data_IF_383291551455
#
_entry.id   IF_383291551455
#
_cell.length_a   1.000
_cell.length_b   1.000
_cell.length_c   1.000
_cell.angle_alpha   90.00
_cell.angle_beta   90.00
_cell.angle_gamma   90.00
#
_symmetry.space_group_name_H-M   'P 1'
#
loop_
_entity.id
_entity.type
_entity.pdbx_description
1 polymer ?
#
# COMPACT_ATOMS: atom_id res chain seq x y z
N UNK A 1 -4.19 3.65 -10.72
CA UNK A 1 -4.02 2.87 -9.71
C UNK A 1 -4.82 2.04 -9.34
N UNK A 2 -5.50 0.85 -9.46
CA UNK A 2 -6.42 -0.10 -9.28
C UNK A 2 -6.95 -0.45 -8.23
N UNK A 3 -7.75 -0.61 -7.09
CA UNK A 3 -8.34 -0.68 -6.19
C UNK A 3 -9.56 -1.88 -5.66
N UNK A 4 -9.29 -3.24 -5.53
CA UNK A 4 -9.89 -3.90 -5.50
C UNK A 4 -10.34 -4.63 -3.84
N UNK A 5 -11.37 -4.59 -3.32
CA UNK A 5 -12.12 -4.63 -2.32
C UNK A 5 -13.30 -5.13 -2.22
N UNK A 6 -13.33 -6.37 -1.12
CA UNK A 6 -14.87 -7.00 -0.83
C UNK A 6 -16.55 -5.39 -0.89
N UNK A 7 -17.14 -6.13 -1.52
CA UNK A 7 -18.23 -5.34 -1.42
C UNK A 7 -19.44 -5.24 -0.27
N UNK A 8 -19.03 -6.77 0.23
CA UNK A 8 -19.34 -6.08 2.07
C UNK A 8 -18.96 -5.19 2.78
N UNK A 9 -17.66 -5.35 2.86
CA UNK A 9 -17.06 -4.98 3.64
C UNK A 9 -17.11 -2.98 3.19
N UNK A 10 -17.23 -2.90 1.65
CA UNK A 10 -17.78 -1.40 1.34
C UNK A 10 -18.84 -0.88 1.66
N UNK A 11 -20.09 -1.96 2.33
CA UNK A 11 -21.29 -1.29 2.61
C UNK A 11 -21.34 -1.23 3.86
N UNK A 12 -21.01 -2.28 4.55
CA UNK A 12 -21.19 -2.58 5.90
C UNK A 12 -20.01 -1.75 6.84
N UNK A 13 -18.57 -1.71 6.39
CA UNK A 13 -17.79 -0.99 7.18
C UNK A 13 -16.89 -2.20 7.63
N UNK A 14 -17.38 -3.66 7.87
CA UNK A 14 -17.45 -5.16 8.64
C UNK A 14 -15.18 -5.26 8.16
N UNK A 15 -14.89 -4.98 9.68
CA UNK A 15 -13.14 -5.01 9.25
C UNK A 15 -13.38 -6.58 9.12
N UNK A 16 -13.96 -7.60 9.81
CA UNK A 16 -13.79 -9.03 9.40
C UNK A 16 -14.20 -9.81 7.80
N UNK A 17 -14.73 -8.97 7.04
CA UNK A 17 -14.73 -9.08 5.34
C UNK A 17 -13.88 -7.93 5.03
N UNK A 18 -13.10 -7.29 4.94
CA UNK A 18 -11.89 -6.73 4.47
C UNK A 18 -11.27 -8.03 4.12
N UNK A 19 -10.81 -7.29 2.80
CA UNK A 19 -9.71 -8.55 1.82
C UNK A 19 -8.22 -8.05 2.26
N UNK A 20 -7.77 -9.13 2.42
CA UNK A 20 -6.47 -9.89 3.04
C UNK A 20 -5.62 -9.93 1.83
N UNK A 21 -4.37 -9.07 1.60
CA UNK A 21 -3.42 -8.94 0.47
C UNK A 21 -3.76 -8.56 -0.50
N UNK A 22 -4.18 -7.47 -0.41
CA UNK A 22 -4.84 -6.67 -1.36
C UNK A 22 -3.94 -5.23 -1.35
N UNK A 23 -2.47 -5.54 -0.07
CA UNK A 23 -1.89 -4.06 -0.05
C UNK A 23 -0.80 -3.79 -1.34
N UNK A 24 -0.83 -2.20 -0.99
CA UNK A 24 0.00 -1.59 -2.73
C UNK A 24 1.25 -2.16 -2.63
N UNK A 25 2.05 -1.79 -3.40
CA UNK A 25 3.04 -1.97 -3.84
C UNK A 25 3.67 -1.12 -4.76
N UNK A 26 5.63 -0.58 -4.48
CA UNK A 26 5.97 0.57 -5.59
C UNK A 26 7.02 -0.18 -5.97
N UNK A 27 7.27 -0.13 -7.60
CA UNK A 27 8.26 -0.39 -8.73
C UNK A 27 9.36 0.46 -8.65
N UNK A 28 10.70 0.87 -8.05
CA UNK A 28 11.55 1.77 -8.27
C UNK A 28 11.41 1.64 -9.74
N UNK A 29 11.68 2.87 -10.51
CA UNK A 29 11.98 2.99 -11.41
C UNK A 29 13.55 2.73 -11.71
N UNK A 30 14.20 3.43 -11.06
CA UNK A 30 15.85 3.06 -11.47
C UNK A 30 16.63 2.27 -10.78
N UNK A 31 16.31 1.43 -9.74
CA UNK A 31 16.33 0.11 -9.10
C UNK A 31 15.94 -1.14 -9.98
N UNK A 32 14.28 -0.77 -10.43
CA UNK A 32 14.05 -2.23 -10.71
C UNK A 32 13.66 -2.99 -9.16
N UNK A 33 13.61 -2.35 -7.91
CA UNK A 33 13.07 -2.89 -6.47
C UNK A 33 11.47 -2.72 -6.30
N UNK A 34 11.27 -3.91 -5.78
CA UNK A 34 9.51 -4.19 -5.28
C UNK A 34 9.58 -3.44 -4.14
N UNK A 35 8.94 -2.89 -3.60
CA UNK A 35 9.11 -2.60 -2.50
C UNK A 35 7.66 -2.90 -1.94
N UNK A 36 7.13 -3.59 -0.89
CA UNK A 36 6.09 -4.22 -0.57
C UNK A 36 4.89 -3.13 0.79
N UNK A 37 4.30 -2.85 0.45
CA UNK A 37 3.21 -1.58 1.65
C UNK A 37 2.35 -2.25 2.09
N UNK A 38 2.20 -2.02 3.52
CA UNK A 38 0.79 -2.01 4.09
C UNK A 38 -0.61 -1.73 3.96
N UNK A 39 -1.18 -2.01 5.03
CA UNK A 39 -2.88 -1.38 5.10
C UNK A 39 -3.13 -1.28 6.01
N UNK A 40 -2.09 -0.95 7.11
CA UNK A 40 -2.21 -0.88 8.51
C UNK A 40 -2.41 0.90 8.88
N UNK A 41 -1.79 1.71 7.53
CA UNK A 41 -1.74 3.10 7.06
C UNK A 41 -2.50 3.78 5.94
N UNK A 42 -2.73 5.40 5.93
CA UNK A 42 -3.43 5.63 4.75
C UNK A 42 -1.72 5.49 3.92
N UNK A 43 -2.25 5.44 2.25
CA UNK A 43 -1.45 5.35 1.18
C UNK A 43 0.04 6.31 1.19
N UNK A 44 -0.32 8.07 1.34
CA UNK A 44 0.43 8.55 1.98
C UNK A 44 1.73 8.75 2.79
N UNK A 45 1.22 7.92 3.67
CA UNK A 45 2.58 7.85 5.17
C UNK A 45 3.40 6.92 4.64
N UNK A 46 3.29 5.63 4.00
CA UNK A 46 3.74 4.74 3.01
C UNK A 46 4.62 5.40 1.98
N UNK A 47 4.18 5.66 1.07
CA UNK A 47 4.60 7.12 0.19
C UNK A 47 6.13 7.70 0.60
N UNK A 48 5.77 8.76 1.51
CA UNK A 48 6.39 9.87 2.42
C UNK A 48 7.63 8.81 3.26
N UNK A 49 7.42 7.82 3.90
CA UNK A 49 8.33 6.66 4.70
C UNK A 49 9.33 6.56 3.58
N UNK A 50 8.70 5.98 2.56
CA UNK A 50 9.55 5.31 1.04
C UNK A 50 10.70 6.68 0.85
N UNK A 51 10.00 7.86 0.31
CA UNK A 51 10.92 8.95 -0.35
C UNK A 51 11.37 9.28 0.83
N UNK A 52 11.72 9.48 2.05
CA UNK A 52 12.69 9.57 2.83
C UNK A 52 13.77 8.95 3.08
N UNK A 53 13.21 7.35 2.99
CA UNK A 53 14.20 5.87 3.02
C UNK A 53 15.06 5.89 1.75
N UNK A 54 14.51 6.45 0.46
CA UNK A 54 14.95 6.31 -0.83
C UNK A 54 16.46 7.69 -1.06
N UNK A 55 15.76 8.81 -0.39
CA UNK A 55 16.93 9.77 -0.15
C UNK A 55 17.73 9.82 0.69
N UNK A 56 17.95 8.57 1.48
CA UNK A 56 18.67 8.78 2.72
C UNK A 56 20.01 7.98 1.88
N UNK A 57 19.41 6.44 1.13
CA UNK A 57 19.84 5.74 0.58
C UNK A 57 20.94 6.21 -0.87
N UNK A 58 21.14 7.34 -1.22
CA UNK A 58 21.55 8.10 -2.28
C UNK A 58 22.44 8.95 -1.60
#
# INVERSE_FOLDING_TARGET
MFFFEYRKYLKTGDNASRLAGNAPFIIDKDSGEIVELGTAWPLEKYLKDYEESKTTRS
#
